data_IF_290261503045
#
_entry.id   IF_290261503045
#
_cell.length_a   1.000
_cell.length_b   1.000
_cell.length_c   1.000
_cell.angle_alpha   90.00
_cell.angle_beta   90.00
_cell.angle_gamma   90.00
#
_symmetry.space_group_name_H-M   'P 1'
#
loop_
_entity.id
_entity.type
_entity.pdbx_description
1 polymer ?
#
# COMPACT_ATOMS: atom_id res chain seq x y z
N UNK A 1 -12.27 20.14 -2.26
CA UNK A 1 -11.92 20.49 -0.87
C UNK A 1 -12.27 19.03 -0.14
N UNK A 2 -11.24 18.47 0.32
CA UNK A 2 -10.71 17.43 1.44
C UNK A 2 -12.02 17.73 2.57
N UNK A 3 -13.24 16.98 2.78
CA UNK A 3 -14.27 16.94 3.75
C UNK A 3 -13.90 16.13 5.07
N UNK A 4 -14.42 16.35 5.89
CA UNK A 4 -13.97 16.11 7.12
C UNK A 4 -13.92 14.46 7.36
N UNK A 5 -15.17 14.13 6.55
CA UNK A 5 -14.96 12.51 6.33
C UNK A 5 -13.93 12.11 5.60
N UNK A 6 -13.54 12.64 4.82
CA UNK A 6 -12.52 12.28 4.06
C UNK A 6 -10.54 11.88 5.08
N UNK A 7 -10.98 12.51 5.97
CA UNK A 7 -9.80 13.31 6.52
C UNK A 7 -10.01 11.72 7.61
N UNK A 8 -11.23 11.30 8.15
CA UNK A 8 -11.41 10.47 9.46
C UNK A 8 -11.23 9.39 8.30
N UNK A 9 -11.57 9.21 7.16
CA UNK A 9 -11.44 8.12 6.37
C UNK A 9 -9.93 7.45 6.32
N UNK A 10 -8.72 8.39 6.02
CA UNK A 10 -7.75 8.69 5.91
C UNK A 10 -6.92 8.16 7.28
N UNK A 11 -7.58 8.50 8.29
CA UNK A 11 -6.76 8.57 9.54
C UNK A 11 -7.16 6.98 10.39
N UNK A 12 -8.19 6.60 9.57
CA UNK A 12 -8.75 5.17 9.79
C UNK A 12 -8.25 3.97 8.88
N UNK A 13 -7.30 4.60 7.45
CA UNK A 13 -6.83 3.97 7.34
C UNK A 13 -5.37 3.48 7.26
N UNK A 14 -4.66 5.04 7.82
CA UNK A 14 -3.32 5.25 8.34
C UNK A 14 -3.15 5.02 9.47
N UNK A 15 -4.16 4.49 10.54
CA UNK A 15 -3.82 4.03 11.58
C UNK A 15 -2.82 2.61 11.89
N UNK A 16 -1.97 2.53 12.78
CA UNK A 16 -1.37 1.55 12.92
C UNK A 16 -2.29 -0.04 13.44
N UNK A 17 -3.54 0.08 14.10
CA UNK A 17 -4.31 -1.05 13.96
C UNK A 17 -5.46 -1.24 13.19
N UNK A 18 -5.07 -0.88 11.65
CA UNK A 18 -5.68 -0.64 11.12
C UNK A 18 -5.08 -2.15 10.51
N UNK A 19 -6.51 -3.81 10.35
CA UNK A 19 -6.15 -5.01 10.11
C UNK A 19 -5.74 -5.52 8.71
N UNK A 20 -4.55 -4.84 8.49
CA UNK A 20 -3.59 -5.37 7.21
C UNK A 20 -2.54 -6.47 7.82
N UNK A 21 -2.13 -6.68 9.37
CA UNK A 21 -1.23 -7.18 9.71
C UNK A 21 -0.08 -6.91 9.41
N UNK A 22 0.58 -5.16 9.54
CA UNK A 22 1.46 -4.43 9.32
C UNK A 22 2.58 -5.08 10.10
N UNK A 23 2.09 -5.22 11.77
CA UNK A 23 3.17 -5.90 12.28
C UNK A 23 3.99 -7.13 12.31
N UNK A 24 3.24 -7.89 11.29
CA UNK A 24 3.91 -9.54 10.79
C UNK A 24 5.48 -8.99 10.15
N UNK A 25 5.67 -8.24 9.42
CA UNK A 25 7.02 -8.16 8.35
C UNK A 25 7.69 -6.71 8.70
N UNK A 26 9.02 -6.67 8.85
CA UNK A 26 9.90 -6.14 9.66
C UNK A 26 10.65 -5.08 8.08
N UNK A 27 9.80 -5.20 6.89
CA UNK A 27 10.42 -4.59 5.38
C UNK A 27 11.99 -4.62 5.10
N UNK A 28 12.66 -5.69 5.62
CA UNK A 28 14.07 -5.98 5.57
C UNK A 28 14.76 -4.89 6.84
N UNK A 29 14.34 -4.36 7.62
CA UNK A 29 14.99 -3.70 8.87
C UNK A 29 15.73 -5.04 9.87
N UNK A 30 14.89 -6.00 10.22
CA UNK A 30 15.84 -6.94 10.81
C UNK A 30 17.20 -7.23 9.88
N UNK A 31 17.27 -7.63 8.57
CA UNK A 31 18.31 -7.76 8.17
C UNK A 31 19.52 -6.96 8.33
N UNK A 32 18.96 -5.70 7.87
CA UNK A 32 19.88 -4.63 8.22
C UNK A 32 20.71 -4.77 9.73
N UNK A 33 19.86 -4.40 10.72
CA UNK A 33 20.22 -5.13 11.60
C UNK A 33 21.65 -5.68 11.99
N UNK A 34 20.80 -7.32 11.65
CA UNK A 34 21.76 -7.72 11.92
C UNK A 34 22.84 -8.05 10.64
N UNK A 35 22.72 -7.74 9.82
CA UNK A 35 23.91 -7.52 9.23
C UNK A 35 25.14 -6.42 9.56
N UNK A 36 24.76 -5.64 10.65
CA UNK A 36 24.96 -4.28 10.81
C UNK A 36 25.20 -2.72 10.19
N UNK A 37 24.15 -3.00 9.22
CA UNK A 37 24.04 -1.57 8.61
C UNK A 37 23.19 -0.97 9.37
N UNK A 38 22.56 -1.42 10.36
CA UNK A 38 21.60 0.15 11.28
C UNK A 38 22.13 -0.55 12.68
N UNK A 39 22.85 0.01 13.34
CA UNK A 39 23.19 -0.29 14.80
C UNK A 39 22.62 0.93 15.73
N UNK A 40 22.12 2.48 14.82
CA UNK A 40 21.78 2.95 15.91
C UNK A 40 20.81 4.31 15.41
N UNK A 41 20.43 5.05 16.13
CA UNK A 41 19.05 5.88 15.92
C UNK A 41 19.23 6.57 14.88
N UNK A 42 20.51 7.34 14.29
CA UNK A 42 21.44 7.95 13.40
C UNK A 42 20.96 7.30 12.23
N UNK A 43 21.64 6.22 11.88
CA UNK A 43 21.81 5.16 11.02
C UNK A 43 20.39 4.26 10.50
N UNK A 44 20.01 4.21 11.56
CA UNK A 44 17.99 4.06 11.45
C UNK A 44 17.31 4.84 10.20
N UNK A 45 17.43 6.53 10.95
CA UNK A 45 17.02 7.78 10.02
C UNK A 45 17.37 7.69 8.36
N UNK A 46 18.97 7.53 8.20
CA UNK A 46 19.60 7.16 6.88
C UNK A 46 19.05 6.16 6.08
N UNK A 47 18.70 5.10 6.80
CA UNK A 47 18.25 3.82 5.86
C UNK A 47 16.66 4.05 5.80
N UNK A 48 15.32 4.86 6.73
CA UNK A 48 14.52 5.14 6.24
C UNK A 48 14.30 6.21 5.13
N UNK A 49 15.31 7.20 4.93
CA UNK A 49 15.61 8.27 4.57
C UNK A 49 15.35 7.31 3.17
N UNK A 50 16.59 6.33 3.10
CA UNK A 50 16.56 5.72 1.65
C UNK A 50 15.50 4.60 1.40
N UNK A 51 14.60 4.17 2.27
CA UNK A 51 13.82 3.64 2.34
C UNK A 51 12.47 4.40 1.18
N UNK A 52 12.74 5.40 1.88
CA UNK A 52 11.99 6.75 1.20
C UNK A 52 11.67 7.21 -0.02
N UNK A 53 12.41 7.60 -0.26
CA UNK A 53 13.07 8.67 -1.12
C UNK A 53 13.82 7.46 -2.42
N UNK A 54 14.33 6.82 -2.10
CA UNK A 54 15.28 5.76 -3.45
C UNK A 54 14.39 4.23 -3.16
N UNK A 55 13.95 3.64 -2.22
CA UNK A 55 13.42 2.33 -2.41
C UNK A 55 12.08 1.93 -2.32
N UNK A 56 11.26 1.06 -1.33
CA UNK A 56 10.13 0.83 -1.39
C UNK A 56 8.94 2.01 -1.53
N UNK A 57 9.02 2.28 -0.84
CA UNK A 57 8.44 3.95 0.18
C UNK A 57 8.18 4.87 -1.40
N UNK A 58 9.44 4.77 -2.36
CA UNK A 58 9.21 5.85 -3.79
C UNK A 58 8.15 5.00 -4.85
N UNK A 59 8.41 3.29 -4.58
CA UNK A 59 7.73 3.03 -5.58
C UNK A 59 6.50 2.33 -5.36
N UNK A 60 5.79 2.21 -4.67
CA UNK A 60 4.72 2.56 -3.45
C UNK A 60 3.88 3.76 -3.84
N UNK A 61 4.42 4.73 -3.94
CA UNK A 61 4.17 6.18 -4.35
C UNK A 61 3.48 5.87 -5.89
N UNK A 62 4.68 5.82 -6.55
CA UNK A 62 5.01 5.58 -7.86
C UNK A 62 3.42 4.73 -8.30
N UNK A 63 3.06 3.61 -7.97
CA UNK A 63 2.30 2.32 -8.36
C UNK A 63 1.41 2.47 -7.74
N UNK A 64 0.76 2.99 -6.60
CA UNK A 64 -0.51 3.66 -6.07
C UNK A 64 -0.82 4.79 -6.87
N UNK A 65 -0.10 6.02 -7.61
CA UNK A 65 -0.65 6.67 -8.67
C UNK A 65 -1.08 6.42 -9.49
N UNK A 66 0.02 5.40 -10.41
CA UNK A 66 -0.84 4.28 -11.48
C UNK A 66 -1.76 3.84 -11.16
N UNK A 67 -2.39 3.01 -10.24
CA UNK A 67 -3.59 2.25 -10.24
C UNK A 67 -4.91 3.72 -9.89
N UNK A 68 -4.47 4.65 -9.36
CA UNK A 68 -5.30 5.44 -9.16
C UNK A 68 -5.67 6.09 -10.68
N UNK A 69 -4.99 6.13 -11.05
CA UNK A 69 -4.91 6.51 -12.81
C UNK A 69 -5.26 5.11 -13.89
N UNK A 70 -5.46 4.18 -13.28
CA UNK A 70 -5.57 3.47 -14.06
C UNK A 70 -7.11 3.52 -14.62
N UNK A 71 -7.48 2.90 -15.88
CA UNK A 71 -8.86 3.00 -16.46
C UNK A 71 -9.12 1.51 -16.65
N UNK A 72 -10.09 0.75 -15.71
CA UNK A 72 -11.27 -0.49 -16.12
C UNK A 72 -10.10 -1.29 -15.69
N UNK A 73 -10.10 -2.47 -15.56
CA UNK A 73 -9.89 -3.93 -14.85
C UNK A 73 -8.46 -4.13 -15.45
N UNK A 74 -8.10 -4.22 -16.46
CA UNK A 74 -7.37 -4.76 -17.39
C UNK A 74 -6.05 -3.59 -16.99
N UNK A 75 -5.87 -2.35 -17.23
CA UNK A 75 -5.65 -1.68 -16.64
C UNK A 75 -4.80 -1.53 -15.28
N UNK A 76 -5.91 -2.12 -14.36
CA UNK A 76 -5.29 -2.47 -12.84
C UNK A 76 -4.39 -3.23 -12.63
N UNK A 77 -5.05 -4.11 -13.43
CA UNK A 77 -3.99 -5.76 -13.54
C UNK A 77 -2.95 -5.71 -13.97
N UNK A 78 -2.60 -4.91 -15.17
CA UNK A 78 -1.11 -4.56 -15.27
C UNK A 78 0.30 -3.52 -14.39
N UNK A 79 -0.74 -3.07 -13.60
CA UNK A 79 0.06 -2.13 -12.72
C UNK A 79 -0.17 -3.34 -11.52
N UNK A 80 -0.66 -3.81 -11.17
CA UNK A 80 -0.59 -5.30 -10.22
C UNK A 80 0.37 -5.88 -10.56
N UNK A 81 0.50 -6.49 -12.18
CA UNK A 81 1.51 -6.90 -12.81
C UNK A 81 2.76 -6.41 -12.65
N UNK A 82 3.14 -5.37 -12.68
CA UNK A 82 4.10 -4.57 -12.26
C UNK A 82 4.69 -4.46 -11.00
N UNK A 83 3.93 -4.24 -10.30
CA UNK A 83 4.40 -4.07 -8.51
C UNK A 83 4.39 -5.94 -8.15
N UNK A 84 4.22 -6.67 -8.42
CA UNK A 84 4.81 -7.56 -8.21
C UNK A 84 6.03 -7.97 -8.94
N UNK A 85 5.88 -7.80 -9.67
CA UNK A 85 7.12 -8.05 -10.71
C UNK A 85 8.32 -7.29 -10.00
N UNK A 86 8.27 -6.08 -9.62
CA UNK A 86 9.34 -4.87 -9.00
C UNK A 86 10.05 -5.26 -7.51
N UNK A 87 9.34 -6.21 -6.59
CA UNK A 87 9.31 -6.80 -5.67
C UNK A 87 11.07 -7.07 -5.35
N UNK A 88 11.61 -6.45 -4.67
CA UNK A 88 12.71 -6.91 -4.05
C UNK A 88 13.07 -8.29 -3.89
N UNK A 89 11.98 -9.06 -3.06
CA UNK A 89 11.90 -10.53 -2.81
C UNK A 89 10.92 -11.10 -2.48
N UNK A 90 11.00 -12.64 -2.79
CA UNK A 90 9.71 -13.06 -2.57
C UNK A 90 9.09 -12.94 -0.80
N UNK A 91 9.35 -13.00 -0.06
CA UNK A 91 9.58 -12.17 1.14
C UNK A 91 8.42 -10.81 1.11
N UNK A 92 9.11 -9.90 0.33
CA UNK A 92 8.71 -8.60 0.00
C UNK A 92 7.13 -8.83 -0.53
N UNK A 93 6.94 -9.82 -1.82
CA UNK A 93 6.13 -10.31 -2.46
C UNK A 93 4.68 -10.50 -2.08
N UNK A 94 5.16 -11.46 -1.05
CA UNK A 94 4.46 -12.37 -0.13
C UNK A 94 3.90 -11.26 0.95
N UNK A 95 4.57 -10.39 1.59
CA UNK A 95 4.23 -9.35 2.00
C UNK A 95 2.80 -8.44 1.84
N UNK A 96 3.31 -7.92 0.41
CA UNK A 96 2.52 -7.14 -0.33
C UNK A 96 1.44 -7.80 -0.51
N UNK A 97 1.13 -9.19 -1.22
CA UNK A 97 0.07 -10.00 -1.78
C UNK A 97 -0.62 -9.91 0.11
N UNK A 98 -0.19 -10.63 0.72
CA UNK A 98 -1.05 -10.76 1.82
C UNK A 98 -1.99 -9.15 2.59
N UNK A 99 -1.13 -8.29 2.99
CA UNK A 99 -1.60 -6.81 3.56
C UNK A 99 -2.35 -6.54 2.42
N UNK A 100 -2.44 -6.46 1.01
CA UNK A 100 -3.61 -6.33 0.25
C UNK A 100 -4.92 -6.88 0.00
N UNK A 101 -4.72 -8.21 0.15
CA UNK A 101 -6.07 -8.89 0.27
C UNK A 101 -6.28 -8.62 1.30
N UNK A 102 -5.99 -8.19 2.47
CA UNK A 102 -6.36 -8.30 4.26
C UNK A 102 -6.71 -6.76 4.13
N UNK A 103 -6.04 -5.93 3.24
CA UNK A 103 -6.89 -4.28 3.10
C UNK A 103 -8.21 -4.82 2.05
N UNK A 104 -8.41 -5.51 1.41
CA UNK A 104 -9.35 -5.50 0.42
C UNK A 104 -10.46 -6.07 1.14
N UNK A 105 -10.26 -7.10 2.12
CA UNK A 105 -11.15 -8.35 2.85
C UNK A 105 -12.01 -6.68 4.19
N UNK A 106 -10.77 -6.69 5.09
CA UNK A 106 -11.50 -5.19 5.79
C UNK A 106 -12.32 -4.25 5.39
N UNK A 107 -11.69 -3.70 4.27
CA UNK A 107 -12.54 -1.86 3.42
C UNK A 107 -13.62 -2.75 2.87
N UNK A 108 -13.67 -4.01 2.33
CA UNK A 108 -15.23 -4.49 1.78
C UNK A 108 -16.15 -4.96 2.87
N UNK A 109 -15.65 -5.09 4.04
CA UNK A 109 -16.54 -5.41 5.79
C UNK A 109 -16.73 -4.26 6.03
N UNK A 110 -16.23 -3.18 6.35
CA UNK A 110 -16.76 -1.60 6.97
C UNK A 110 -17.33 -0.95 6.47
N UNK A 111 -17.67 -0.76 4.49
CA UNK A 111 -18.10 0.09 3.70
C UNK A 111 -18.88 -0.60 2.80
N UNK A 112 -19.05 -2.42 2.96
CA UNK A 112 -19.89 -2.70 1.98
C UNK A 112 -19.52 -2.59 0.76
N UNK A 113 -18.10 -2.58 0.24
CA UNK A 113 -17.76 -2.87 -1.34
C UNK A 113 -17.37 -4.03 -1.56
N UNK A 114 -18.25 -4.40 -2.27
CA UNK A 114 -17.84 -5.62 -3.23
C UNK A 114 -16.91 -6.06 -3.48
N UNK A 115 -15.65 -5.73 -3.07
CA UNK A 115 -14.34 -5.90 -4.68
C UNK A 115 -14.75 -7.12 -5.24
N UNK A 116 -14.41 -7.46 -6.22
CA UNK A 116 -14.27 -9.13 -6.88
C UNK A 116 -12.63 -9.60 -5.96
N UNK A 117 -13.09 -10.58 -5.49
CA UNK A 117 -12.11 -11.11 -4.95
C UNK A 117 -11.02 -11.76 -5.90
N UNK A 118 -10.10 -11.27 -6.28
CA UNK A 118 -8.76 -11.49 -7.39
C UNK A 118 -7.47 -10.75 -6.47
N UNK A 119 -6.37 -11.46 -6.43
CA UNK A 119 -4.76 -11.57 -6.40
C UNK A 119 -4.61 -9.67 -6.70
N UNK A 120 -5.87 -8.61 -6.65
CA UNK A 120 -4.89 -7.03 -6.50
C UNK A 120 -4.33 -6.61 -5.30
N UNK A 121 -2.93 -6.12 -5.42
CA UNK A 121 -2.53 -5.65 -4.45
C UNK A 121 -2.75 -4.05 -4.05
N UNK A 122 -3.78 -3.45 -5.06
CA UNK A 122 -4.20 -2.38 -5.30
C UNK A 122 -5.92 -2.42 -5.13
N UNK A 123 -6.34 -1.98 -3.67
CA UNK A 123 -8.08 -1.51 -3.91
C UNK A 123 -8.39 -1.37 -5.46
N UNK A 124 -9.13 -2.27 -6.14
CA UNK A 124 -10.16 -1.39 -6.69
C UNK A 124 -11.64 -0.96 -5.99
N UNK A 125 -11.06 0.05 -5.30
CA UNK A 125 -12.15 0.70 -4.22
C UNK A 125 -12.71 1.28 -5.64
N UNK A 126 -13.94 0.80 -5.71
CA UNK A 126 -15.67 1.65 -6.40
C UNK A 126 -15.73 3.10 -5.53
N UNK A 127 -15.08 3.91 -6.81
CA UNK A 127 -15.87 5.12 -6.46
C UNK A 127 -17.03 5.40 -5.54
N UNK A 128 -16.64 5.29 -4.33
CA UNK A 128 -18.11 6.20 -3.60
C UNK A 128 -18.89 7.18 -4.09
N UNK A 129 -20.34 6.51 -3.94
CA UNK A 129 -21.30 7.04 -4.80
C UNK A 129 -21.47 8.91 -4.78
N UNK A 130 -20.68 9.35 -3.74
CA UNK A 130 -20.53 10.77 -3.74
C UNK A 130 -19.27 11.59 -4.52
N UNK A 131 -18.16 10.83 -4.77
CA UNK A 131 -17.43 11.25 -5.09
C UNK A 131 -16.98 11.91 -6.84
N UNK A 132 -18.14 12.52 -6.99
CA UNK A 132 -17.34 13.06 -8.28
C UNK A 132 -16.67 13.72 -7.97
N UNK A 133 -15.61 14.06 -8.27
CA UNK A 133 -14.21 14.79 -8.64
C UNK A 133 -14.36 15.60 -10.13
N UNK A 134 -15.00 16.51 -10.02
CA UNK A 134 -15.23 17.32 -11.54
C UNK A 134 -13.66 17.69 -11.48
N UNK A 135 -13.52 16.94 -12.28
CA UNK A 135 -11.72 17.87 -12.89
C UNK A 135 -12.18 18.74 -13.60
N UNK A 136 -11.03 20.08 -13.49
CA UNK A 136 -11.08 20.42 -14.96
C UNK A 136 -10.43 19.94 -15.55
#
# INVERSE_FOLDING_TARGET
MTTERDILTLAQWLSPAFPVGAFAYSHGLESAVQAGWVASGPELAEWLEDVIAHGSGCNDCILLRAAYGAHGPEALAEVNAMAKAVAASSERQLEQVLQGAAFCKTTGAIWGVKGQSTSILLPSVPLLPSCRLTRP
#
